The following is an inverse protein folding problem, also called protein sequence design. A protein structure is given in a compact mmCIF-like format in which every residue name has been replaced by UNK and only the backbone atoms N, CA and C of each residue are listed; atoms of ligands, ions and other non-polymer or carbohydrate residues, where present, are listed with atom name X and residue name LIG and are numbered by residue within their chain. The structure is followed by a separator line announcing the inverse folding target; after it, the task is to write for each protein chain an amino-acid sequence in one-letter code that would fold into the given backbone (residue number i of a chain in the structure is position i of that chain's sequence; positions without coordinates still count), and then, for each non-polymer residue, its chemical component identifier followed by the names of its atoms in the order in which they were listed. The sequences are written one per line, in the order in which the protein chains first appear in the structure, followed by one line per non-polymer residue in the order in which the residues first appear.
data_IF_435095466685
#
_entry.id   IF_435095466685
#
_cell.length_a   1.000
_cell.length_b   1.000
_cell.length_c   1.000
_cell.angle_alpha   90.00
_cell.angle_beta   90.00
_cell.angle_gamma   90.00
#
_symmetry.space_group_name_H-M   'P 1'
#
loop_
_entity.id
_entity.type
_entity.pdbx_description
1 polymer ?
#
# COMPACT_ATOMS: atom_id res chain seq x y z
N UNK A 1 3.82 -63.81 19.37
CA UNK A 1 4.58 -63.62 20.35
C UNK A 1 6.06 -62.99 20.79
N UNK A 2 6.32 -61.55 19.97
CA UNK A 2 5.95 -60.60 20.65
C UNK A 2 6.69 -60.11 21.34
N UNK A 3 7.61 -59.47 21.20
CA UNK A 3 7.30 -57.74 21.05
C UNK A 3 8.45 -57.13 20.17
N UNK A 4 8.31 -56.59 19.01
CA UNK A 4 8.94 -55.74 18.39
C UNK A 4 8.32 -54.26 18.59
N UNK A 5 8.42 -53.79 19.86
CA UNK A 5 7.90 -52.27 20.87
C UNK A 5 9.32 -51.35 20.34
N UNK A 6 9.96 -50.88 19.17
CA UNK A 6 10.52 -49.99 18.48
C UNK A 6 9.90 -48.57 19.85
N UNK A 7 10.66 -47.36 20.34
CA UNK A 7 10.20 -46.53 20.94
C UNK A 7 9.19 -45.84 19.56
N UNK A 8 8.15 -45.52 19.48
CA UNK A 8 7.14 -44.32 18.80
C UNK A 8 8.12 -42.92 19.06
N UNK A 9 9.23 -42.38 18.74
CA UNK A 9 9.59 -41.42 18.67
C UNK A 9 8.24 -40.14 18.37
N UNK A 10 7.33 -40.01 19.54
CA UNK A 10 6.44 -39.17 19.57
C UNK A 10 7.18 -37.73 19.66
N UNK A 11 7.61 -36.76 18.75
CA UNK A 11 7.64 -35.97 18.43
C UNK A 11 6.50 -34.79 18.30
N UNK A 12 5.95 -34.46 19.78
CA UNK A 12 4.44 -34.24 19.91
C UNK A 12 4.65 -32.41 19.85
N UNK A 13 4.51 -31.81 18.53
CA UNK A 13 4.24 -30.56 18.56
C UNK A 13 3.13 -29.71 19.07
N UNK A 14 3.24 -28.39 20.30
CA UNK A 14 2.24 -28.03 20.93
C UNK A 14 1.86 -26.92 20.62
N UNK A 15 0.98 -26.22 20.01
CA UNK A 15 0.39 -25.40 19.57
C UNK A 15 -0.39 -24.60 20.81
N UNK A 16 -0.05 -23.05 20.62
CA UNK A 16 -0.62 -22.93 22.18
C UNK A 16 -1.02 -21.20 21.83
N UNK A 17 -2.21 -20.47 22.02
CA UNK A 17 -2.54 -18.88 21.26
C UNK A 17 -1.72 -18.50 22.67
N UNK A 18 -0.19 -17.22 21.66
CA UNK A 18 0.29 -16.17 22.24
C UNK A 18 -0.66 -16.01 23.38
N UNK A 19 -0.46 -15.24 24.67
CA UNK A 19 -1.14 -13.85 25.43
C UNK A 19 -1.20 -12.65 24.58
N UNK A 20 -0.50 -12.39 23.64
CA UNK A 20 -0.19 -11.28 22.64
C UNK A 20 -1.16 -11.74 21.31
N UNK A 21 -2.16 -12.91 21.20
CA UNK A 21 -2.97 -13.03 19.80
C UNK A 21 -4.07 -11.73 19.56
N UNK A 22 -3.76 -11.70 18.35
CA UNK A 22 -4.59 -10.83 17.92
C UNK A 22 -5.30 -11.20 16.46
N UNK A 23 -6.49 -11.09 16.02
CA UNK A 23 -6.59 -11.26 14.77
C UNK A 23 -6.52 -10.44 13.47
N UNK A 24 -6.49 -9.06 13.81
CA UNK A 24 -6.17 -8.17 13.15
C UNK A 24 -4.90 -7.59 13.20
N UNK A 25 -4.20 -7.67 14.15
CA UNK A 25 -3.04 -7.04 13.66
C UNK A 25 -2.00 -7.65 12.62
N UNK A 26 -2.28 -8.40 11.64
CA UNK A 26 -1.19 -9.10 10.94
C UNK A 26 -2.31 -8.92 9.50
N UNK A 27 -1.96 -8.95 8.23
CA UNK A 27 -2.48 -9.01 7.10
C UNK A 27 -1.15 -9.07 6.07
N UNK A 28 -1.89 -10.76 5.05
CA UNK A 28 -0.37 -11.21 4.28
C UNK A 28 -0.62 -9.96 3.37
N UNK A 29 -0.11 -9.75 2.76
CA UNK A 29 -0.18 -9.19 0.72
C UNK A 29 1.09 -9.42 0.11
N UNK A 30 0.38 -10.14 -1.06
CA UNK A 30 1.03 -10.90 -1.82
C UNK A 30 1.74 -9.96 -3.02
N UNK A 31 2.71 -10.28 -2.81
CA UNK A 31 4.14 -9.44 -3.82
C UNK A 31 4.28 -9.89 -4.72
N UNK A 32 4.89 -9.34 -6.20
CA UNK A 32 5.79 -10.17 -7.23
C UNK A 32 7.03 -10.01 -6.82
N UNK A 33 7.85 -10.29 -7.52
CA UNK A 33 9.51 -10.09 -6.79
C UNK A 33 9.96 -9.36 -7.67
N UNK A 34 9.54 -8.40 -8.30
CA UNK A 34 9.99 -6.89 -8.39
C UNK A 34 9.78 -6.17 -6.95
N UNK A 35 8.84 -5.95 -6.57
CA UNK A 35 8.02 -5.08 -5.25
C UNK A 35 8.66 -5.73 -4.03
N UNK A 36 8.57 -7.48 -3.94
CA UNK A 36 9.92 -8.22 -2.77
C UNK A 36 11.01 -7.38 -2.77
N UNK A 37 11.47 -7.33 -3.93
CA UNK A 37 13.03 -6.96 -3.67
C UNK A 37 12.98 -5.47 -3.95
N UNK A 38 12.44 -4.73 -4.38
CA UNK A 38 12.25 -3.53 -3.83
C UNK A 38 12.10 -2.94 -2.45
N UNK A 39 11.13 -3.54 -2.09
CA UNK A 39 11.24 -3.70 -0.78
C UNK A 39 12.15 -3.87 0.10
N UNK A 40 12.79 -5.30 0.05
CA UNK A 40 13.80 -6.11 0.38
C UNK A 40 15.25 -4.65 0.59
N UNK A 41 15.31 -4.37 -0.67
CA UNK A 41 16.87 -3.39 -0.47
C UNK A 41 16.53 -2.13 0.02
N UNK A 42 15.56 -2.32 0.73
CA UNK A 42 15.16 -0.50 1.70
C UNK A 42 14.51 0.12 1.24
N UNK A 43 14.49 0.17 0.10
CA UNK A 43 13.33 1.35 -0.43
C UNK A 43 11.78 1.10 0.50
N UNK A 44 11.12 2.82 0.53
CA UNK A 44 9.84 3.03 0.68
C UNK A 44 8.57 2.42 0.01
N UNK A 45 7.80 1.69 0.80
CA UNK A 45 6.54 1.55 0.24
C UNK A 45 5.30 2.34 0.89
N UNK A 46 4.60 3.26 0.25
CA UNK A 46 3.38 4.13 0.69
C UNK A 46 1.92 3.21 0.62
N UNK A 47 1.32 3.52 1.55
CA UNK A 47 -0.09 3.46 1.62
C UNK A 47 -1.22 5.03 1.00
N UNK A 48 -1.69 4.60 0.36
CA UNK A 48 -2.22 5.80 -0.42
C UNK A 48 -4.04 5.62 -0.72
N UNK A 49 -4.46 6.75 -0.04
CA UNK A 49 -6.12 6.96 -0.62
C UNK A 49 -6.63 7.38 0.73
N UNK A 50 -7.78 8.01 0.93
CA UNK A 50 -8.61 8.31 1.86
C UNK A 50 -9.37 6.38 2.59
N UNK A 51 -9.82 7.21 4.20
CA UNK A 51 -10.04 5.85 4.82
C UNK A 51 -11.53 5.17 4.46
N UNK A 52 -12.40 5.57 3.02
CA UNK A 52 -13.36 5.01 2.30
C UNK A 52 -12.84 4.17 1.21
N UNK A 53 -11.31 4.55 0.51
CA UNK A 53 -10.92 4.03 -0.53
C UNK A 53 -9.96 2.57 -0.72
N UNK A 54 -10.21 1.87 -1.80
CA UNK A 54 -9.42 0.82 -1.42
C UNK A 54 -8.15 0.83 -1.50
N UNK A 55 -7.28 0.05 -0.47
CA UNK A 55 -6.02 0.12 -0.79
C UNK A 55 -5.24 -0.14 -1.44
N UNK A 56 -4.52 0.69 -1.98
CA UNK A 56 -3.64 1.14 -3.01
C UNK A 56 -2.08 1.16 -2.24
N UNK A 57 -0.91 0.34 -2.89
CA UNK A 57 0.75 0.75 -2.36
C UNK A 57 1.35 1.31 -3.52
N UNK A 58 1.80 1.84 -3.39
CA UNK A 58 3.11 3.14 -4.04
C UNK A 58 4.58 2.96 -3.78
N UNK A 59 5.20 2.57 -4.54
CA UNK A 59 6.43 2.78 -4.75
C UNK A 59 6.62 4.18 -5.20
N UNK A 60 7.84 4.42 -5.82
CA UNK A 60 7.96 5.65 -6.24
C UNK A 60 7.59 6.01 -7.38
N UNK A 61 7.46 5.27 -8.05
CA UNK A 61 7.42 5.03 -9.56
C UNK A 61 6.03 4.67 -9.66
N UNK A 62 5.45 3.69 -9.41
CA UNK A 62 4.75 2.77 -9.58
C UNK A 62 3.39 2.31 -8.56
N UNK A 63 2.13 2.33 -8.91
CA UNK A 63 0.98 2.46 -8.19
C UNK A 63 0.11 0.82 -8.39
N UNK A 64 -0.17 0.23 -7.48
CA UNK A 64 -0.46 -0.98 -6.84
C UNK A 64 -1.92 -0.91 -6.62
N UNK A 65 -3.57 -1.85 -6.97
CA UNK A 65 -4.27 -2.21 -6.27
C UNK A 65 -4.34 -3.52 -5.24
N UNK A 66 -4.60 -3.16 -4.17
CA UNK A 66 -4.64 -4.02 -3.57
C UNK A 66 -6.04 -4.78 -3.11
N UNK A 67 -6.51 -6.03 -3.32
CA UNK A 67 -7.86 -6.71 -3.58
C UNK A 67 -7.79 -8.03 -2.44
N UNK A 68 -8.76 -7.69 -1.55
CA UNK A 68 -8.97 -8.51 -0.28
C UNK A 68 -9.17 -9.98 -1.19
N UNK A 69 -8.54 -11.35 -1.02
CA UNK A 69 -9.23 -12.43 -1.05
C UNK A 69 -9.31 -13.33 0.10
N UNK A 70 -10.44 -14.29 -0.01
CA UNK A 70 -10.50 -14.93 1.08
C UNK A 70 -10.29 -16.35 0.65
N UNK A 71 -9.87 -17.42 1.72
CA UNK A 71 -9.35 -18.45 1.13
C UNK A 71 -10.24 -18.92 2.69
N UNK A 72 -10.51 -20.55 2.07
CA UNK A 72 -11.05 -21.80 2.77
C UNK A 72 -10.25 -22.25 3.86
N UNK A 73 -8.76 -22.17 4.07
CA UNK A 73 -8.15 -22.13 4.97
C UNK A 73 -7.68 -21.23 5.28
N UNK A 74 -7.32 -21.64 7.01
CA UNK A 74 -6.55 -21.03 7.58
C UNK A 74 -5.36 -21.15 8.06
N UNK A 75 -4.96 -19.50 8.16
CA UNK A 75 -3.61 -19.08 7.77
C UNK A 75 -2.98 -19.19 9.14
N UNK A 76 -2.02 -19.82 10.68
CA UNK A 76 -1.71 -19.48 11.30
C UNK A 76 -0.46 -18.71 11.13
N UNK A 77 -0.38 -17.50 11.91
CA UNK A 77 0.88 -16.90 12.19
C UNK A 77 1.31 -16.96 13.77
N UNK A 78 2.87 -17.48 13.46
CA UNK A 78 3.41 -17.93 14.70
C UNK A 78 4.75 -16.68 14.83
N UNK A 79 4.64 -16.65 16.58
CA UNK A 79 5.77 -15.96 16.49
C UNK A 79 7.28 -16.77 16.27
N UNK A 80 8.19 -15.62 15.95
CA UNK A 80 9.25 -16.16 15.56
C UNK A 80 10.00 -16.87 16.63
N UNK A 81 10.39 -18.35 16.65
CA UNK A 81 10.92 -18.60 17.16
C UNK A 81 11.88 -19.60 16.17
N UNK A 82 13.32 -18.68 16.83
CA UNK A 82 14.62 -19.85 16.42
C UNK A 82 14.39 -21.29 16.49
N UNK A 83 13.68 -21.64 17.59
CA UNK A 83 13.25 -23.06 16.93
C UNK A 83 13.09 -23.94 16.14
N UNK A 84 12.38 -23.13 14.80
CA UNK A 84 12.07 -23.68 13.46
C UNK A 84 13.13 -24.06 12.57
N UNK A 85 14.41 -23.22 13.01
CA UNK A 85 15.51 -23.50 12.28
C UNK A 85 16.42 -24.22 12.50
N UNK A 86 16.32 -24.64 14.50
CA UNK A 86 16.78 -25.82 14.75
C UNK A 86 15.92 -26.96 14.92
N UNK A 87 14.65 -27.56 13.92
CA UNK A 87 14.58 -28.70 13.70
C UNK A 87 15.31 -29.37 12.71
N UNK A 88 16.44 -29.48 13.32
CA UNK A 88 17.22 -31.18 12.66
C UNK A 88 16.01 -31.97 13.26
N UNK A 89 15.64 -33.10 12.55
CA UNK A 89 14.86 -34.07 13.42
C UNK A 89 16.45 -34.91 14.13
N UNK A 90 16.95 -34.34 14.93
CA UNK A 90 18.02 -34.81 15.96
C UNK A 90 17.24 -36.25 17.05
N UNK A 91 17.38 -37.64 16.35
CA UNK A 91 16.67 -38.93 16.89
C UNK A 91 16.34 -38.89 18.64
N UNK A 92 17.09 -38.03 19.34
CA UNK A 92 17.06 -38.35 20.74
C UNK A 92 16.58 -37.18 21.48
N UNK A 93 16.33 -35.80 21.27
CA UNK A 93 15.75 -34.67 21.53
C UNK A 93 14.30 -35.01 22.04
N UNK A 94 13.54 -34.79 23.20
CA UNK A 94 12.15 -34.75 23.37
C UNK A 94 11.81 -33.52 23.00
N UNK A 95 12.53 -32.76 22.40
CA UNK A 95 11.95 -31.02 22.36
C UNK A 95 10.65 -30.69 22.00
N UNK A 96 9.86 -30.42 23.28
CA UNK A 96 8.05 -30.02 23.36
C UNK A 96 8.24 -28.45 23.21
N UNK A 97 8.60 -28.74 21.49
CA UNK A 97 8.37 -27.10 20.97
C UNK A 97 7.07 -26.55 21.36
N UNK A 98 7.26 -25.24 21.94
CA UNK A 98 5.54 -24.83 21.85
C UNK A 98 5.64 -23.78 20.87
N UNK A 99 4.89 -24.24 19.88
CA UNK A 99 4.81 -23.17 18.81
C UNK A 99 3.50 -22.26 19.25
N UNK A 100 3.74 -20.82 19.49
CA UNK A 100 3.34 -19.48 19.90
C UNK A 100 2.12 -19.06 18.71
N UNK A 101 0.79 -18.91 18.58
CA UNK A 101 0.32 -18.55 17.47
C UNK A 101 -0.17 -17.03 17.80
N UNK A 102 0.40 -16.45 17.26
CA UNK A 102 -0.29 -14.77 17.05
C UNK A 102 -1.41 -14.00 16.27
N UNK A 103 -1.71 -15.06 15.77
CA UNK A 103 -2.91 -14.34 14.74
C UNK A 103 -3.26 -15.75 14.00
N UNK A 104 -4.30 -15.90 13.23
CA UNK A 104 -5.36 -16.60 12.54
C UNK A 104 -6.07 -15.98 12.00
N UNK A 105 -5.59 -16.02 10.21
CA UNK A 105 -6.28 -15.24 9.17
C UNK A 105 -6.75 -16.37 8.11
N UNK A 106 -7.97 -16.13 7.45
CA UNK A 106 -7.88 -16.90 6.00
C UNK A 106 -8.21 -15.71 4.98
N UNK A 107 -7.63 -14.13 5.39
CA UNK A 107 -7.42 -13.53 4.41
C UNK A 107 -6.21 -12.63 4.08
N UNK A 108 -6.21 -12.47 2.84
CA UNK A 108 -4.80 -11.66 2.33
C UNK A 108 -5.20 -10.67 1.10
N UNK A 109 -4.00 -9.83 1.03
CA UNK A 109 -4.18 -8.66 -0.05
C UNK A 109 -3.51 -9.74 -1.19
N UNK A 110 -3.82 -9.36 -2.68
CA UNK A 110 -3.67 -9.64 -3.85
C UNK A 110 -2.88 -8.27 -4.56
N UNK A 111 -1.67 -8.19 -4.49
CA UNK A 111 -1.43 -7.09 -5.44
C UNK A 111 -1.39 -7.02 -6.51
N UNK A 112 -1.89 -5.99 -7.51
CA UNK A 112 -1.70 -5.93 -9.00
C UNK A 112 -1.37 -4.31 -9.54
N UNK A 113 -0.44 -4.46 -10.27
CA UNK A 113 0.03 -3.28 -10.81
C UNK A 113 -0.97 -2.68 -11.75
N UNK A 114 -1.23 -1.22 -11.51
CA UNK A 114 -2.22 -0.62 -12.29
C UNK A 114 -1.52 0.90 -12.75
N UNK A 115 -2.37 1.30 -13.85
CA UNK A 115 -2.52 2.51 -13.89
C UNK A 115 -3.88 3.82 -13.55
N UNK A 116 -3.15 4.13 -12.37
CA UNK A 116 -4.31 5.28 -11.85
C UNK A 116 -5.04 6.11 -12.90
N UNK A 117 -6.55 6.41 -12.70
CA UNK A 117 -7.15 7.42 -13.71
C UNK A 117 -7.04 8.90 -13.37
N UNK A 118 -5.51 9.37 -13.19
CA UNK A 118 -4.91 10.78 -12.71
C UNK A 118 -5.59 11.84 -13.17
N UNK A 119 -5.89 11.66 -14.39
CA UNK A 119 -6.93 12.79 -15.10
C UNK A 119 -8.00 13.24 -14.38
N UNK A 120 -9.25 12.60 -14.20
CA UNK A 120 -10.58 12.58 -13.75
C UNK A 120 -10.38 12.97 -11.75
N UNK A 121 -9.53 12.27 -11.31
CA UNK A 121 -9.26 12.47 -9.98
C UNK A 121 -8.05 14.14 -9.72
N UNK A 122 -7.64 14.91 -10.57
CA UNK A 122 -7.14 15.79 -10.61
C UNK A 122 -7.93 17.11 -10.77
N UNK A 123 -8.65 16.60 -11.79
CA UNK A 123 -9.71 17.53 -12.06
C UNK A 123 -10.67 17.86 -11.12
N UNK A 124 -11.09 16.96 -10.51
CA UNK A 124 -12.15 16.67 -9.16
C UNK A 124 -11.15 17.72 -7.95
N UNK A 125 -10.30 17.60 -7.44
CA UNK A 125 -9.53 17.90 -6.50
C UNK A 125 -9.20 19.08 -6.54
N UNK A 126 -8.73 20.02 -8.36
CA UNK A 126 -8.65 21.17 -8.53
C UNK A 126 -9.81 22.32 -8.81
N UNK A 127 -11.02 21.03 -9.39
CA UNK A 127 -12.32 21.65 -9.44
C UNK A 127 -12.32 23.00 -8.53
N UNK A 128 -12.82 23.43 -7.31
CA UNK A 128 -12.75 23.91 -6.60
C UNK A 128 -11.78 25.87 -6.46
N UNK A 129 -10.74 25.16 -6.75
CA UNK A 129 -9.33 25.71 -6.85
C UNK A 129 -8.48 26.33 -8.25
N UNK A 130 -10.01 26.63 -9.26
CA UNK A 130 -9.12 26.80 -10.54
C UNK A 130 -8.82 28.40 -10.53
N UNK A 131 -7.52 28.78 -11.33
CA UNK A 131 -6.90 29.83 -11.04
C UNK A 131 -8.06 30.65 -12.31
N UNK A 132 -9.15 31.63 -11.75
CA UNK A 132 -9.68 32.54 -12.52
C UNK A 132 -9.24 34.16 -12.49
N UNK A 133 -9.54 34.35 -14.00
CA UNK A 133 -9.27 36.13 -14.38
C UNK A 133 -9.97 36.80 -13.55
N UNK A 134 -9.80 36.88 -12.21
CA UNK A 134 -10.13 38.00 -11.00
C UNK A 134 -11.70 38.88 -11.77
N UNK A 135 -13.04 38.43 -10.98
CA UNK A 135 -13.52 39.15 -11.08
C UNK A 135 -13.15 39.92 -9.91
N UNK A 136 -13.95 41.57 -10.37
CA UNK A 136 -13.47 42.63 -9.53
C UNK A 136 -12.87 43.31 -8.33
N UNK A 137 -13.77 41.90 -7.31
CA UNK A 137 -13.59 41.58 -5.97
C UNK A 137 -12.57 41.01 -5.92
N UNK A 138 -11.53 41.18 -5.06
CA UNK A 138 -10.30 40.79 -4.45
C UNK A 138 -10.17 39.59 -3.38
N UNK A 139 -11.09 38.65 -4.16
CA UNK A 139 -11.42 37.59 -3.03
C UNK A 139 -11.49 36.20 -3.54
N UNK A 140 -10.69 36.52 -4.35
CA UNK A 140 -10.50 34.87 -4.95
C UNK A 140 -8.99 33.82 -4.19
N UNK A 141 -9.57 33.46 -3.46
CA UNK A 141 -8.82 32.75 -2.38
C UNK A 141 -8.31 31.34 -3.35
N UNK A 142 -7.48 31.73 -4.78
CA UNK A 142 -6.79 30.59 -5.40
C UNK A 142 -5.91 30.10 -4.26
N UNK A 143 -6.32 28.81 -3.69
CA UNK A 143 -5.56 28.11 -2.45
C UNK A 143 -5.34 26.52 -3.68
N UNK A 144 -3.75 27.43 -3.72
CA UNK A 144 -2.77 26.07 -4.46
C UNK A 144 -2.80 24.81 -4.14
N UNK A 145 -2.02 24.10 -4.62
CA UNK A 145 -1.81 22.30 -3.90
C UNK A 145 -0.27 22.54 -3.53
N UNK A 146 0.06 21.81 -2.33
CA UNK A 146 1.73 21.46 -2.43
C UNK A 146 1.23 19.98 -2.86
N UNK A 147 2.65 19.37 -3.54
CA UNK A 147 2.58 18.12 -3.72
C UNK A 147 2.37 17.14 -2.69
N UNK A 148 2.80 17.25 -1.43
CA UNK A 148 2.26 16.48 -0.50
C UNK A 148 1.13 16.20 -0.11
N UNK A 149 0.26 17.52 -0.20
CA UNK A 149 -1.32 17.83 -0.12
C UNK A 149 -2.13 16.72 -1.52
N UNK A 150 -1.91 16.43 -2.47
CA UNK A 150 -2.07 15.98 -3.99
C UNK A 150 -1.92 14.41 -3.33
N UNK A 151 -0.63 14.31 -3.50
CA UNK A 151 -0.41 12.94 -2.75
C UNK A 151 -0.99 12.04 -1.75
N UNK A 152 -1.39 12.97 -0.69
CA UNK A 152 -2.72 12.34 0.11
C UNK A 152 -3.67 12.06 -0.07
N UNK A 153 -4.23 12.79 -1.17
CA UNK A 153 -5.76 12.55 -1.72
C UNK A 153 -5.80 12.24 -2.54
N UNK A 154 -4.44 11.47 -3.56
CA UNK A 154 -4.82 11.15 -5.14
C UNK A 154 -4.18 9.51 -4.66
N UNK A 155 -4.62 8.45 -5.26
CA UNK A 155 -4.30 7.14 -5.06
C UNK A 155 -3.04 6.76 -6.70
N UNK A 156 -2.10 7.88 -6.02
CA UNK A 156 -0.98 6.84 -7.35
C UNK A 156 0.71 7.75 -6.42
N UNK A 157 1.34 6.63 -7.11
CA UNK A 157 2.67 6.80 -7.18
C UNK A 157 3.12 8.46 -7.50
N UNK A 158 4.17 9.16 -6.92
CA UNK A 158 4.90 10.43 -6.77
C UNK A 158 5.89 10.63 -8.41
N UNK A 159 6.19 9.82 -9.07
CA UNK A 159 6.67 10.04 -10.32
C UNK A 159 5.49 9.98 -11.20
N UNK A 160 4.38 9.38 -11.17
CA UNK A 160 3.19 8.88 -12.63
C UNK A 160 2.04 10.11 -11.98
N UNK A 161 2.42 10.96 -10.65
CA UNK A 161 1.56 12.28 -10.57
C UNK A 161 2.38 13.47 -11.29
N UNK A 162 3.62 13.31 -10.92
CA UNK A 162 4.56 14.53 -11.35
C UNK A 162 4.11 14.26 -12.79
N UNK A 163 4.09 13.12 -13.35
CA UNK A 163 4.40 12.79 -15.17
C UNK A 163 2.95 13.67 -15.75
N UNK A 164 1.63 13.40 -15.10
CA UNK A 164 0.31 13.70 -15.46
C UNK A 164 0.34 14.97 -15.02
N UNK A 165 0.83 15.97 -14.31
CA UNK A 165 0.95 17.06 -13.70
C UNK A 165 1.29 17.86 -14.97
N UNK A 166 2.44 17.19 -15.73
CA UNK A 166 3.24 17.63 -16.76
C UNK A 166 2.16 18.06 -17.70
N UNK A 167 1.14 17.00 -18.53
CA UNK A 167 0.60 16.77 -19.28
C UNK A 167 -0.91 17.34 -19.29
N UNK A 168 -1.03 18.43 -17.91
CA UNK A 168 -1.90 18.96 -17.42
C UNK A 168 -2.47 20.35 -17.89
N UNK A 169 -3.64 21.15 -17.78
CA UNK A 169 -2.79 22.85 -17.68
C UNK A 169 -2.91 23.41 -15.98
N UNK A 170 -1.89 22.72 -15.90
CA UNK A 170 -1.55 22.65 -13.98
C UNK A 170 -0.18 23.75 -14.05
N UNK A 171 0.34 24.84 -13.49
CA UNK A 171 1.34 25.17 -13.28
C UNK A 171 1.54 25.41 -11.77
N UNK A 172 3.02 25.06 -11.31
CA UNK A 172 3.91 25.49 -10.38
C UNK A 172 4.01 26.50 -9.87
N UNK A 173 3.81 27.78 -9.08
CA UNK A 173 3.96 28.47 -8.37
C UNK A 173 3.82 28.76 -6.97
N UNK A 174 5.25 28.97 -6.43
CA UNK A 174 5.68 29.13 -5.59
C UNK A 174 5.48 27.39 -4.23
N UNK A 175 5.83 26.75 -5.20
CA UNK A 175 6.12 25.34 -5.05
C UNK A 175 4.25 24.56 -4.72
N UNK A 176 3.16 25.57 -4.70
CA UNK A 176 2.06 24.99 -5.26
C UNK A 176 1.69 24.70 -6.92
N UNK A 177 0.80 23.70 -6.92
CA UNK A 177 0.08 24.00 -8.04
C UNK A 177 -1.25 24.13 -8.41
N UNK A 178 -1.59 24.62 -9.45
CA UNK A 178 -2.48 25.74 -9.95
C UNK A 178 -3.14 24.83 -11.17
N UNK A 179 -4.67 24.74 -11.17
CA UNK A 179 -5.33 24.58 -12.36
C UNK A 179 -5.11 25.91 -12.81
N UNK A 180 -5.39 25.59 -14.00
CA UNK A 180 -5.63 27.10 -15.25
C UNK A 180 -7.21 26.48 -15.64
N UNK A 181 -8.14 27.61 -15.94
CA UNK A 181 -9.03 27.77 -16.46
C UNK A 181 -8.90 27.85 -18.26
N UNK A 182 -10.06 27.28 -18.97
CA UNK A 182 -9.51 27.25 -20.42
C UNK A 182 -9.94 28.38 -20.85
N UNK A 183 -11.08 29.61 -20.17
CA UNK A 183 -10.77 31.22 -20.63
C UNK A 183 -9.27 31.70 -20.53
N UNK A 184 -8.54 31.62 -19.11
CA UNK A 184 -7.40 31.73 -19.21
C UNK A 184 -6.80 31.46 -20.10
N UNK A 185 -6.71 30.09 -20.64
CA UNK A 185 -5.48 29.44 -21.53
C UNK A 185 -6.05 30.35 -22.82
N UNK A 186 -7.32 30.38 -23.46
CA UNK A 186 -7.73 30.92 -25.04
C UNK A 186 -7.39 32.48 -24.57
N UNK A 187 -7.64 32.94 -23.89
CA UNK A 187 -7.15 34.51 -24.10
C UNK A 187 -5.42 34.75 -24.09
N UNK A 188 -4.51 33.89 -23.47
CA UNK A 188 -3.45 33.86 -23.06
C UNK A 188 -2.88 33.53 -24.79
N UNK A 189 -3.34 32.77 -25.11
CA UNK A 189 -3.13 32.25 -27.12
C UNK A 189 -3.31 33.49 -27.96
N UNK A 190 -4.85 33.95 -27.75
CA UNK A 190 -5.26 35.20 -28.39
C UNK A 190 -4.37 36.47 -28.10
N UNK A 191 -3.67 36.73 -27.18
CA UNK A 191 -2.95 37.70 -26.89
C UNK A 191 -1.67 38.12 -27.21
N UNK A 192 -0.87 36.49 -27.57
CA UNK A 192 0.52 36.15 -28.02
C UNK A 192 0.31 35.81 -29.45
N UNK A 193 -0.82 35.69 -30.18
CA UNK A 193 -0.93 35.44 -31.19
C UNK A 193 -0.96 37.02 -32.42
#
# INVERSE_FOLDING_TARGET
MDNLTSPLNNSSVQLLFSPHFSSNDFIFAEVDKKLANYFLNGNEIYIRGYNSDEIVLCTKTETFCCKELEVSNSLLILEDTNALNEIEFSEESSISNNLKIVSVTNKFLETSRIRPNLTQNLKELFNDHKIEMSTKDGSSTNCGFFLETILCCIQASEEELINKLGELPVIKLEEKFYWISNEYILKFIEKNC
#
